data_IF_299832169709
#
_entry.id   IF_299832169709
#
_cell.length_a   1.000
_cell.length_b   1.000
_cell.length_c   1.000
_cell.angle_alpha   90.00
_cell.angle_beta   90.00
_cell.angle_gamma   90.00
#
_symmetry.space_group_name_H-M   'P 1'
#
loop_
_entity.id
_entity.type
_entity.pdbx_description
1 polymer ?
#
# COMPACT_ATOMS: atom_id res chain seq x y z
N UNK A 1 -3.19 50.75 -3.43
CA UNK A 1 -4.24 49.93 -3.65
C UNK A 1 -3.56 48.67 -4.09
N UNK A 2 -2.56 48.77 -3.46
CA UNK A 2 -1.90 47.31 -3.49
C UNK A 2 -1.67 46.52 -2.04
N UNK A 3 -2.04 46.38 -0.91
CA UNK A 3 -2.03 46.61 0.12
C UNK A 3 -3.69 45.80 0.76
N UNK A 4 -4.62 45.94 -0.29
CA UNK A 4 -5.82 45.36 -0.16
C UNK A 4 -5.65 44.11 -1.02
N UNK A 5 -5.19 44.29 -2.18
CA UNK A 5 -4.52 42.97 -3.14
C UNK A 5 -3.90 42.00 -2.12
N UNK A 6 -2.80 42.11 -1.42
CA UNK A 6 -2.41 41.39 -0.69
C UNK A 6 -2.74 40.92 0.08
N UNK A 7 -3.63 41.51 0.87
CA UNK A 7 -4.74 40.75 2.27
C UNK A 7 -5.87 39.61 1.41
N UNK A 8 -6.56 40.24 0.39
CA UNK A 8 -7.27 39.67 -0.45
C UNK A 8 -6.22 38.43 -1.24
N UNK A 9 -5.09 38.53 -1.14
CA UNK A 9 -4.31 37.51 -1.44
C UNK A 9 -3.67 36.12 -0.38
N UNK A 10 -3.38 36.97 0.24
CA UNK A 10 -3.36 35.93 1.87
C UNK A 10 -4.74 35.59 2.46
N UNK A 11 -5.99 35.54 2.63
CA UNK A 11 -7.09 35.43 2.59
C UNK A 11 -6.98 34.19 1.75
N UNK A 12 -7.39 34.51 0.58
CA UNK A 12 -7.75 33.23 -0.69
C UNK A 12 -6.17 32.03 -0.27
N UNK A 13 -5.16 32.48 0.02
CA UNK A 13 -4.07 30.99 0.11
C UNK A 13 -4.94 30.27 1.13
N UNK A 14 -5.18 31.03 2.24
CA UNK A 14 -4.97 30.15 3.63
C UNK A 14 -6.35 29.36 3.17
N UNK A 15 -7.68 29.60 2.69
CA UNK A 15 -8.73 29.51 2.09
C UNK A 15 -8.56 28.29 1.44
N UNK A 16 -7.82 28.65 0.45
CA UNK A 16 -7.39 27.38 -0.51
C UNK A 16 -6.72 26.13 0.01
N UNK A 17 -5.52 26.52 0.98
CA UNK A 17 -4.93 25.43 1.78
C UNK A 17 -6.15 24.57 2.59
N UNK A 18 -6.83 25.35 3.34
CA UNK A 18 -7.34 24.84 3.97
C UNK A 18 -8.97 24.06 3.51
N UNK A 19 -9.39 23.89 1.93
CA UNK A 19 -9.75 23.39 1.09
C UNK A 19 -9.03 21.90 1.04
N UNK A 20 -7.93 22.12 0.29
CA UNK A 20 -7.20 21.59 -0.28
C UNK A 20 -6.76 20.49 0.89
N UNK A 21 -6.26 20.50 2.37
CA UNK A 21 -6.09 19.92 3.44
C UNK A 21 -7.44 19.28 3.54
N UNK A 22 -8.89 19.73 2.98
CA UNK A 22 -10.10 19.07 3.27
C UNK A 22 -10.70 18.56 2.71
N UNK A 23 -10.27 18.32 0.88
CA UNK A 23 -10.37 17.09 0.28
C UNK A 23 -9.34 16.40 -0.07
N UNK A 24 -8.50 16.41 1.06
CA UNK A 24 -7.41 15.10 1.36
C UNK A 24 -7.91 13.50 1.79
N UNK A 25 -9.27 13.49 1.65
CA UNK A 25 -9.74 12.34 1.70
C UNK A 25 -9.40 11.14 0.86
N UNK A 26 -8.41 10.23 1.56
CA UNK A 26 -8.17 9.23 0.41
C UNK A 26 -9.60 8.57 -0.42
N UNK A 27 -9.91 8.31 -1.40
CA UNK A 27 -10.91 7.68 -1.46
C UNK A 27 -10.50 6.19 -1.84
N UNK A 28 -10.16 5.34 -1.04
CA UNK A 28 -9.97 3.60 -1.43
C UNK A 28 -11.21 2.65 -2.11
N UNK A 29 -11.12 2.74 -3.62
CA UNK A 29 -12.06 1.80 -3.90
C UNK A 29 -11.43 -0.08 -3.53
N UNK A 30 -12.09 -0.49 -3.03
CA UNK A 30 -11.96 -2.13 -2.81
C UNK A 30 -12.25 -2.81 -3.95
N UNK A 31 -11.17 -3.46 -4.42
CA UNK A 31 -11.78 -4.09 -6.30
C UNK A 31 -11.61 -5.39 -6.20
N UNK A 32 -12.24 -6.55 -6.30
CA UNK A 32 -11.52 -7.82 -6.56
C UNK A 32 -11.72 -8.36 -7.79
N UNK A 33 -10.34 -9.34 -7.89
CA UNK A 33 -9.60 -9.52 -9.12
C UNK A 33 -9.60 -10.77 -8.68
N UNK A 34 -9.94 -11.81 -9.40
CA UNK A 34 -9.84 -13.43 -9.12
C UNK A 34 -9.15 -13.82 -10.49
N UNK A 35 -9.85 -13.68 -11.34
CA UNK A 35 -9.47 -14.27 -12.40
C UNK A 35 -8.92 -12.80 -14.09
N UNK A 36 -8.60 -13.40 -14.43
CA UNK A 36 -7.84 -12.66 -15.85
C UNK A 36 -9.07 -11.80 -16.49
N UNK A 37 -10.25 -12.41 -17.06
CA UNK A 37 -11.34 -11.88 -17.20
C UNK A 37 -11.77 -10.58 -16.34
N UNK A 38 -11.90 -10.86 -14.86
CA UNK A 38 -12.19 -9.45 -13.95
C UNK A 38 -10.63 -8.65 -14.09
N UNK A 39 -9.72 -8.57 -14.72
CA UNK A 39 -8.75 -7.78 -14.58
C UNK A 39 -9.09 -6.85 -15.83
N UNK A 40 -8.55 -7.39 -16.65
CA UNK A 40 -9.26 -7.24 -18.18
C UNK A 40 -10.41 -6.11 -18.19
N UNK A 41 -11.62 -6.48 -17.04
CA UNK A 41 -13.00 -5.64 -17.13
C UNK A 41 -12.45 -4.53 -16.17
N UNK A 42 -11.95 -4.60 -14.72
CA UNK A 42 -11.00 -3.62 -14.06
C UNK A 42 -10.16 -2.60 -15.07
N UNK A 43 -9.05 -2.86 -16.34
CA UNK A 43 -8.19 -2.53 -16.80
C UNK A 43 -9.23 -1.41 -17.64
N UNK A 44 -10.25 -2.02 -18.99
CA UNK A 44 -11.29 -1.12 -19.34
C UNK A 44 -11.73 -0.27 -18.61
N UNK A 45 -12.12 -0.23 -17.18
CA UNK A 45 -13.30 0.27 -16.46
C UNK A 45 -12.18 1.67 -16.00
N UNK A 46 -10.91 1.45 -15.51
CA UNK A 46 -9.64 2.23 -15.43
C UNK A 46 -9.55 3.20 -16.51
N UNK A 47 -9.37 2.81 -17.51
CA UNK A 47 -8.74 3.43 -18.81
C UNK A 47 -10.34 4.55 -19.19
N UNK A 48 -11.54 4.05 -19.33
CA UNK A 48 -12.65 5.11 -19.13
C UNK A 48 -12.72 6.00 -18.33
N UNK A 49 -12.11 5.75 -16.80
CA UNK A 49 -11.94 6.74 -15.67
C UNK A 49 -10.92 7.68 -16.19
N UNK A 50 -9.91 7.65 -16.51
CA UNK A 50 -8.76 8.02 -17.35
C UNK A 50 -9.24 9.61 -18.16
N UNK A 51 -10.44 8.97 -18.56
CA UNK A 51 -10.61 10.05 -19.56
C UNK A 51 -11.30 10.87 -18.84
N UNK A 52 -12.00 11.01 -17.50
CA UNK A 52 -12.29 11.84 -17.06
C UNK A 52 -11.41 13.16 -16.72
N UNK A 53 -11.36 14.10 -16.62
CA UNK A 53 -10.61 15.43 -16.29
C UNK A 53 -10.57 15.44 -14.93
N UNK A 54 -9.00 15.60 -14.03
CA UNK A 54 -8.77 15.62 -13.06
C UNK A 54 -8.78 14.19 -12.17
N UNK A 55 -9.03 12.66 -12.78
CA UNK A 55 -9.27 11.70 -12.32
C UNK A 55 -7.78 11.30 -12.50
N UNK A 56 -7.00 11.23 -13.65
CA UNK A 56 -5.56 10.46 -13.89
C UNK A 56 -4.31 11.92 -12.25
N UNK A 57 -4.86 12.97 -11.74
CA UNK A 57 -3.62 13.77 -11.23
C UNK A 57 -4.48 13.53 -9.72
N UNK A 58 -5.80 13.05 -9.29
CA UNK A 58 -6.46 12.55 -8.23
C UNK A 58 -5.48 11.12 -8.16
N UNK A 59 -5.66 10.23 -9.32
CA UNK A 59 -4.78 8.87 -9.14
C UNK A 59 -3.22 8.70 -8.52
N UNK A 60 -2.70 9.96 -9.50
CA UNK A 60 -1.33 10.12 -9.43
C UNK A 60 -1.04 10.52 -7.87
N UNK A 61 -1.36 11.80 -7.52
CA UNK A 61 -1.30 12.07 -5.91
C UNK A 61 -2.16 11.01 -5.10
N UNK A 62 -2.42 10.35 -5.13
CA UNK A 62 -2.87 9.09 -4.34
C UNK A 62 -4.03 9.59 -3.48
N UNK A 63 -4.89 10.58 -3.74
CA UNK A 63 -5.96 10.56 -3.73
C UNK A 63 -7.82 9.63 -3.91
N UNK A 64 -7.04 9.00 -5.37
CA UNK A 64 -7.98 7.65 -5.17
C UNK A 64 -6.69 6.80 -5.25
N UNK A 65 -7.18 5.26 -4.56
CA UNK A 65 -6.29 4.24 -4.67
C UNK A 65 -7.28 3.53 -4.61
N UNK A 66 -6.96 2.38 -5.71
CA UNK A 66 -7.15 0.85 -5.90
C UNK A 66 -6.93 -0.36 -4.40
N UNK A 67 -7.59 -1.08 -3.80
CA UNK A 67 -7.13 -1.71 -2.64
C UNK A 67 -7.78 -3.66 -3.38
N UNK A 68 -7.02 -4.41 -3.27
CA UNK A 68 -7.47 -5.81 -3.86
C UNK A 68 -8.70 -6.08 -2.55
N UNK A 69 -9.63 -6.71 -2.96
CA UNK A 69 -10.78 -7.24 -2.18
C UNK A 69 -9.69 -8.72 -1.76
N UNK A 70 -8.79 -8.66 -0.03
CA UNK A 70 -8.19 -9.57 -0.07
C UNK A 70 -9.39 -9.93 1.16
N UNK A 71 -9.07 -10.61 1.32
CA UNK A 71 -10.14 -11.59 2.69
C UNK A 71 -9.68 -11.13 3.69
N UNK A 72 -10.09 -10.58 4.79
CA UNK A 72 -9.80 -9.31 5.66
C UNK A 72 -8.94 -10.00 7.05
N UNK A 73 -7.62 -9.90 6.59
CA UNK A 73 -7.26 -9.77 8.57
C UNK A 73 -7.70 -7.97 8.69
N UNK A 74 -8.59 -8.26 9.65
CA UNK A 74 -9.25 -7.15 10.54
C UNK A 74 -8.12 -5.74 11.20
N UNK A 75 -7.95 -5.23 9.78
CA UNK A 75 -7.00 -3.93 10.52
C UNK A 75 -8.35 -2.76 11.79
N UNK A 76 -7.85 -2.31 12.77
CA UNK A 76 -8.67 -1.32 13.79
C UNK A 76 -9.02 -0.31 12.91
N UNK A 77 -9.74 0.07 12.00
CA UNK A 77 -10.24 1.67 12.02
C UNK A 77 -10.35 2.47 13.34
N UNK A 78 -9.53 3.30 12.68
CA UNK A 78 -9.06 4.69 13.53
C UNK A 78 -10.31 5.38 14.52
N UNK A 79 -10.42 5.08 15.46
CA UNK A 79 -10.79 6.49 16.55
C UNK A 79 -10.27 7.25 16.92
N UNK A 80 -10.72 8.48 17.07
CA UNK A 80 -9.60 9.66 17.33
C UNK A 80 -9.33 9.49 18.87
N UNK A 81 -8.56 8.95 19.38
CA UNK A 81 -8.86 9.70 20.98
C UNK A 81 -7.31 10.21 21.43
N UNK A 82 -7.40 11.63 22.23
CA UNK A 82 -5.78 12.52 22.42
C UNK A 82 -5.19 11.52 23.12
N UNK A 83 -3.99 12.37 23.00
CA UNK A 83 -2.47 12.08 24.25
C UNK A 83 -2.38 11.15 24.53
N UNK A 84 -0.90 10.64 24.13
CA UNK A 84 0.30 10.37 24.73
C UNK A 84 1.67 9.87 24.18
N UNK A 85 2.47 10.39 24.40
CA UNK A 85 3.79 9.72 23.46
C UNK A 85 4.28 8.73 24.13
N UNK A 86 3.83 7.38 23.98
CA UNK A 86 4.23 6.41 24.03
C UNK A 86 4.93 5.45 22.73
N UNK A 87 6.37 5.14 23.19
CA UNK A 87 7.54 4.64 22.32
C UNK A 87 6.54 3.12 22.40
N UNK A 88 6.00 2.63 21.42
CA UNK A 88 6.29 1.13 21.64
C UNK A 88 6.58 0.62 20.04
N UNK A 89 7.79 -0.01 20.17
CA UNK A 89 8.09 -0.90 18.77
C UNK A 89 6.77 -1.87 18.04
N UNK A 90 6.83 -0.90 16.59
CA UNK A 90 6.42 -1.89 15.59
C UNK A 90 7.01 -3.27 15.72
N UNK A 91 6.19 -4.05 16.81
CA UNK A 91 6.15 -5.47 15.96
C UNK A 91 6.24 -6.00 14.79
N UNK A 92 7.49 -5.40 14.15
CA UNK A 92 7.69 -5.98 12.62
C UNK A 92 6.91 -7.42 12.46
N UNK A 93 5.90 -7.99 12.37
CA UNK A 93 5.47 -9.26 11.98
C UNK A 93 6.53 -9.75 10.85
N UNK A 94 6.75 -10.88 11.24
CA UNK A 94 8.13 -11.11 10.88
C UNK A 94 7.07 -12.10 9.53
N UNK A 95 7.18 -12.18 8.11
CA UNK A 95 6.52 -12.22 6.93
C UNK A 95 7.15 -14.22 7.28
N UNK A 96 5.80 -14.66 7.15
CA UNK A 96 5.75 -16.10 6.87
C UNK A 96 5.17 -16.68 5.80
N UNK A 97 6.24 -17.90 4.96
CA UNK A 97 6.02 -18.41 3.45
C UNK A 97 4.98 -19.24 3.79
N UNK A 98 3.98 -19.98 3.79
CA UNK A 98 3.94 -21.09 4.04
C UNK A 98 3.60 -21.83 2.69
N UNK A 99 4.94 -22.34 1.86
CA UNK A 99 4.37 -22.73 0.55
C UNK A 99 5.24 -24.26 0.86
N UNK A 100 4.75 -25.02 -0.10
CA UNK A 100 5.94 -26.28 0.05
C UNK A 100 7.22 -25.87 -0.77
N UNK A 101 6.94 -25.59 -2.07
CA UNK A 101 8.11 -25.27 -2.52
C UNK A 101 8.46 -23.47 -2.72
N UNK A 102 9.20 -23.25 -2.80
CA UNK A 102 9.58 -22.11 -2.62
C UNK A 102 10.60 -21.28 -3.70
N UNK A 103 9.93 -20.22 -4.50
CA UNK A 103 10.71 -20.10 -5.76
C UNK A 103 11.12 -18.50 -5.83
N UNK A 104 12.05 -18.39 -7.10
CA UNK A 104 12.68 -16.69 -7.11
C UNK A 104 11.62 -15.89 -6.79
N UNK A 105 10.17 -16.40 -8.09
CA UNK A 105 9.51 -15.49 -7.60
C UNK A 105 8.63 -14.76 -6.10
N UNK A 106 8.28 -15.92 -5.64
CA UNK A 106 8.19 -15.72 -4.01
C UNK A 106 8.84 -14.99 -3.27
N UNK A 107 10.48 -14.89 -3.37
CA UNK A 107 11.37 -14.04 -2.65
C UNK A 107 11.36 -12.92 -3.24
N UNK A 108 11.00 -12.61 -4.22
CA UNK A 108 11.26 -11.22 -5.29
C UNK A 108 10.29 -10.29 -4.88
N UNK A 109 9.28 -10.68 -4.09
CA UNK A 109 8.45 -9.77 -3.08
C UNK A 109 8.74 -9.64 -1.79
N UNK A 110 9.89 -10.08 -0.99
CA UNK A 110 10.45 -9.94 0.27
C UNK A 110 11.51 -8.82 -0.15
N UNK A 111 11.60 -7.88 0.94
CA UNK A 111 12.54 -6.85 1.37
C UNK A 111 13.76 -7.52 2.17
N UNK A 112 14.91 -6.87 2.34
CA UNK A 112 15.66 -7.46 3.36
C UNK A 112 14.89 -7.44 4.57
N UNK A 113 15.38 -8.95 5.01
CA UNK A 113 14.79 -9.06 6.11
C UNK A 113 14.49 -10.48 7.21
N UNK A 114 13.90 -10.74 7.83
CA UNK A 114 13.91 -12.53 8.43
C UNK A 114 12.86 -13.05 7.86
N UNK A 115 12.79 -14.07 6.88
CA UNK A 115 11.31 -14.59 6.43
C UNK A 115 11.50 -15.92 7.19
N UNK A 116 10.25 -16.73 7.37
CA UNK A 116 9.69 -17.69 8.14
C UNK A 116 9.71 -18.77 7.36
N UNK A 117 9.77 -19.60 6.97
CA UNK A 117 9.40 -20.77 6.22
C UNK A 117 9.51 -22.03 6.93
N UNK A 118 8.05 -23.18 6.63
CA UNK A 118 8.06 -24.17 7.20
C UNK A 118 9.22 -24.98 6.54
N UNK A 119 9.43 -25.80 8.10
CA UNK A 119 10.68 -26.84 8.10
C UNK A 119 11.04 -27.76 6.94
N UNK A 120 9.81 -28.28 6.30
CA UNK A 120 9.00 -28.99 5.24
C UNK A 120 9.27 -28.24 3.59
N UNK A 121 9.45 -26.73 3.59
CA UNK A 121 9.52 -26.24 2.19
C UNK A 121 10.56 -27.04 1.59
N UNK A 122 10.65 -26.70 0.74
CA UNK A 122 11.88 -26.93 -0.79
C UNK A 122 12.15 -26.08 -1.22
N UNK A 123 13.64 -24.90 -1.14
CA UNK A 123 14.13 -23.85 -1.47
C UNK A 123 14.18 -24.13 -2.89
N UNK A 124 14.07 -23.29 -3.81
CA UNK A 124 15.14 -23.81 -5.47
C UNK A 124 16.62 -22.87 -5.05
N UNK A 125 17.16 -23.24 -6.18
CA UNK A 125 18.27 -23.12 -5.87
C UNK A 125 18.92 -21.44 -6.28
N UNK A 126 17.84 -20.98 -7.44
CA UNK A 126 17.39 -19.84 -7.55
C UNK A 126 16.98 -19.19 -6.75
N UNK A 127 16.31 -19.35 -5.61
CA UNK A 127 15.60 -18.66 -4.47
C UNK A 127 16.59 -18.64 -3.47
N UNK A 128 17.88 -19.39 -3.37
CA UNK A 128 18.63 -19.47 -2.26
C UNK A 128 19.28 -18.52 -2.72
N UNK A 129 19.90 -18.42 -4.31
CA UNK A 129 20.52 -17.05 -4.49
C UNK A 129 20.00 -15.65 -4.47
N UNK A 130 18.67 -15.96 -4.57
CA UNK A 130 17.95 -14.20 -4.50
C UNK A 130 17.70 -13.97 -3.16
N UNK A 131 17.84 -14.84 -2.27
CA UNK A 131 17.34 -14.49 -0.56
C UNK A 131 19.12 -14.01 -0.28
N UNK A 132 19.38 -14.61 -1.03
CA UNK A 132 21.77 -14.03 -0.66
C UNK A 132 21.63 -12.56 -1.04
N UNK A 133 20.80 -12.11 -2.33
CA UNK A 133 21.07 -11.16 -2.90
C UNK A 133 20.09 -10.09 -2.11
N UNK A 134 18.92 -10.53 -1.61
CA UNK A 134 18.42 -9.58 -1.00
C UNK A 134 18.40 -9.12 0.40
N UNK A 135 18.92 -9.99 0.92
CA UNK A 135 19.53 -9.80 2.39
C UNK A 135 18.67 -10.76 3.08
N UNK A 136 17.71 -11.43 2.99
CA UNK A 136 16.84 -12.27 3.53
C UNK A 136 17.12 -13.45 4.59
N UNK A 137 17.07 -13.33 5.31
CA UNK A 137 17.31 -14.18 6.64
C UNK A 137 16.46 -15.56 6.56
N UNK A 138 17.04 -16.72 6.13
CA UNK A 138 15.53 -17.78 6.26
C UNK A 138 15.50 -18.38 7.71
N UNK A 139 14.71 -17.99 8.51
CA UNK A 139 14.59 -19.11 9.44
C UNK A 139 13.24 -20.09 9.31
N UNK A 140 13.85 -21.41 9.62
CA UNK A 140 12.84 -22.65 9.73
C UNK A 140 12.11 -22.92 11.18
N UNK A 141 10.75 -23.22 10.69
CA UNK A 141 9.83 -22.73 11.85
C UNK A 141 9.33 -23.92 11.41
N UNK A 142 9.04 -25.19 12.63
CA UNK A 142 7.82 -25.71 13.20
C UNK A 142 6.48 -25.59 13.20
N UNK A 143 5.50 -25.59 11.72
CA UNK A 143 4.20 -25.06 12.00
C UNK A 143 3.41 -27.14 11.96
#
# INVERSE_FOLDING_TARGET
>A
MTALRDEIRAILREELAAVLAGHSGVTVQTVRVDTSDELNAFARNLAEQLTQPGFAEKLANGTVRFALERPATPTPSAVPMMTTPQSAQASRATPMLDKKLITESDLAQFGPGLLRIPKQARLTPLANDEARRKGVRIERIET
#
